data_IF_052867508190
#
_entry.id   IF_052867508190
#
_cell.length_a   1.000
_cell.length_b   1.000
_cell.length_c   1.000
_cell.angle_alpha   90.00
_cell.angle_beta   90.00
_cell.angle_gamma   90.00
#
_symmetry.space_group_name_H-M   'P 1'
#
loop_
_entity.id
_entity.type
_entity.pdbx_description
1 polymer ?
#
# COMPACT_ATOMS: atom_id res chain seq x y z
N UNK A 1 -91.75 -35.77 -25.14
CA UNK A 1 -92.32 -34.19 -24.90
C UNK A 1 -91.45 -34.01 -23.72
N UNK A 2 -90.18 -33.56 -23.59
CA UNK A 2 -89.64 -32.57 -22.78
C UNK A 2 -88.08 -32.31 -23.42
N UNK A 3 -88.36 -30.71 -23.62
CA UNK A 3 -86.94 -30.42 -23.97
C UNK A 3 -87.22 -29.10 -24.92
N UNK A 4 -86.30 -28.00 -23.93
CA UNK A 4 -86.72 -26.68 -25.22
C UNK A 4 -87.39 -25.60 -24.60
N UNK A 5 -87.66 -25.52 -23.27
CA UNK A 5 -88.38 -24.51 -22.28
C UNK A 5 -87.41 -23.56 -22.09
N UNK A 6 -85.92 -24.01 -21.53
CA UNK A 6 -85.11 -23.24 -21.15
C UNK A 6 -84.24 -22.08 -22.00
N UNK A 7 -84.47 -22.09 -22.98
CA UNK A 7 -83.44 -21.23 -23.87
C UNK A 7 -83.57 -19.99 -23.40
N UNK A 8 -85.12 -19.37 -23.14
CA UNK A 8 -85.50 -17.68 -23.62
C UNK A 8 -84.83 -17.11 -22.07
N UNK A 9 -84.91 -18.15 -20.75
CA UNK A 9 -85.08 -18.05 -19.60
C UNK A 9 -83.72 -17.60 -18.84
N UNK A 10 -82.49 -18.33 -19.93
CA UNK A 10 -81.13 -17.99 -20.02
C UNK A 10 -80.78 -17.01 -20.80
N UNK A 11 -81.06 -16.13 -21.99
CA UNK A 11 -81.33 -15.03 -22.54
C UNK A 11 -81.67 -13.74 -21.83
N UNK A 12 -82.64 -13.94 -20.72
CA UNK A 12 -82.99 -12.76 -20.11
C UNK A 12 -81.86 -12.48 -18.93
N UNK A 13 -81.28 -13.43 -18.08
CA UNK A 13 -80.60 -12.98 -17.22
C UNK A 13 -79.30 -12.55 -17.62
N UNK A 14 -78.62 -13.16 -19.44
CA UNK A 14 -77.19 -12.74 -19.41
C UNK A 14 -77.49 -11.32 -19.96
N UNK A 15 -78.55 -10.86 -20.37
CA UNK A 15 -78.87 -9.74 -20.81
C UNK A 15 -78.82 -8.80 -19.64
N UNK A 16 -79.02 -8.77 -18.48
CA UNK A 16 -79.51 -8.37 -17.49
C UNK A 16 -77.92 -7.85 -16.80
N UNK A 17 -77.01 -8.60 -16.88
CA UNK A 17 -75.91 -8.77 -16.35
C UNK A 17 -74.77 -8.09 -17.19
N UNK A 18 -75.19 -8.09 -18.37
CA UNK A 18 -74.46 -7.01 -19.67
C UNK A 18 -74.81 -5.53 -19.21
N UNK A 19 -76.37 -4.94 -18.97
CA UNK A 19 -76.67 -4.19 -18.34
C UNK A 19 -76.00 -3.64 -17.18
N UNK A 20 -75.57 -4.56 -16.24
CA UNK A 20 -75.43 -4.36 -15.12
C UNK A 20 -73.75 -3.83 -14.93
N UNK A 21 -73.23 -4.56 -15.90
CA UNK A 21 -71.56 -4.52 -15.82
C UNK A 21 -71.21 -3.20 -16.94
N UNK A 22 -72.17 -2.70 -18.19
CA UNK A 22 -71.87 -1.32 -18.44
C UNK A 22 -72.16 -0.30 -17.79
N UNK A 23 -73.08 -0.31 -16.91
CA UNK A 23 -73.46 0.65 -16.00
C UNK A 23 -72.33 0.61 -14.86
N UNK A 24 -71.73 -0.23 -13.99
CA UNK A 24 -70.71 -0.37 -13.48
C UNK A 24 -69.55 0.43 -14.43
N UNK A 25 -69.08 -0.42 -15.62
CA UNK A 25 -68.32 0.37 -15.96
C UNK A 25 -68.14 2.02 -16.33
N UNK A 26 -69.24 2.39 -16.42
CA UNK A 26 -69.41 4.08 -16.83
C UNK A 26 -69.62 4.41 -15.27
N UNK A 27 -69.57 3.83 -14.38
CA UNK A 27 -69.67 4.70 -13.36
C UNK A 27 -68.06 4.38 -12.63
N UNK A 28 -67.29 3.08 -12.92
CA UNK A 28 -65.90 3.78 -12.84
C UNK A 28 -65.14 4.20 -13.46
N UNK A 29 -65.21 4.39 -14.65
CA UNK A 29 -64.95 5.87 -15.91
C UNK A 29 -65.27 6.84 -14.54
N UNK A 30 -66.56 7.38 -14.31
CA UNK A 30 -66.83 8.37 -13.74
C UNK A 30 -66.41 9.09 -12.39
N UNK A 31 -66.05 7.82 -11.72
CA UNK A 31 -64.85 7.64 -10.63
C UNK A 31 -63.71 8.72 -10.81
N UNK A 32 -63.15 7.58 -12.17
CA UNK A 32 -61.29 8.01 -12.45
C UNK A 32 -61.77 9.07 -13.09
N UNK A 33 -62.50 9.92 -13.37
CA UNK A 33 -62.87 11.15 -14.07
C UNK A 33 -62.53 12.47 -12.79
N UNK A 34 -63.37 12.05 -11.91
CA UNK A 34 -63.56 12.52 -10.47
C UNK A 34 -62.33 12.78 -10.00
N UNK A 35 -61.84 11.33 -10.01
CA UNK A 35 -60.51 11.41 -8.67
C UNK A 35 -59.20 12.18 -9.50
N UNK A 36 -59.56 12.33 -11.11
CA UNK A 36 -57.97 12.57 -11.95
C UNK A 36 -58.79 14.30 -11.84
N UNK A 37 -59.43 14.90 -10.85
CA UNK A 37 -59.59 16.65 -10.96
C UNK A 37 -60.64 16.87 -12.37
N UNK A 38 -61.11 16.39 -13.18
CA UNK A 38 -61.26 16.76 -14.26
C UNK A 38 -62.73 17.91 -13.90
N UNK A 39 -63.44 17.86 -13.01
CA UNK A 39 -64.68 18.27 -12.49
C UNK A 39 -64.45 19.44 -11.39
N UNK A 40 -63.13 19.91 -10.96
CA UNK A 40 -62.79 20.78 -9.81
C UNK A 40 -62.32 21.55 -10.92
N UNK A 41 -62.70 23.35 -10.85
CA UNK A 41 -61.96 24.11 -11.47
C UNK A 41 -60.51 24.38 -11.33
N UNK A 42 -59.70 23.77 -11.94
CA UNK A 42 -58.45 24.16 -11.75
C UNK A 42 -58.04 25.32 -11.86
N UNK A 43 -57.32 25.93 -10.54
CA UNK A 43 -56.53 27.14 -10.21
C UNK A 43 -56.30 27.77 -11.45
N UNK A 44 -56.16 28.84 -11.84
CA UNK A 44 -55.60 29.35 -13.18
C UNK A 44 -53.82 29.57 -12.45
N UNK A 45 -53.33 28.85 -12.78
CA UNK A 45 -51.65 29.33 -12.75
C UNK A 45 -51.40 31.06 -12.46
N UNK A 46 -52.25 31.90 -12.63
CA UNK A 46 -51.49 33.29 -12.22
C UNK A 46 -51.82 33.58 -11.21
N UNK A 47 -52.74 32.48 -10.20
CA UNK A 47 -52.87 33.60 -9.01
C UNK A 47 -51.41 32.83 -7.86
N UNK A 48 -50.26 32.14 -8.46
CA UNK A 48 -48.94 31.74 -8.38
C UNK A 48 -47.81 32.37 -8.70
N UNK A 49 -48.01 33.29 -9.73
CA UNK A 49 -47.42 34.38 -10.27
C UNK A 49 -47.78 35.48 -9.32
N UNK A 50 -48.08 35.75 -8.17
CA UNK A 50 -47.66 36.81 -7.60
C UNK A 50 -46.23 37.45 -8.03
N UNK A 51 -46.33 38.53 -8.46
CA UNK A 51 -44.57 39.65 -8.44
C UNK A 51 -44.06 39.17 -6.94
N UNK A 52 -42.73 38.68 -6.91
CA UNK A 52 -42.24 38.63 -5.99
C UNK A 52 -41.88 40.25 -6.11
N UNK A 53 -42.31 40.89 -5.43
CA UNK A 53 -41.96 42.43 -5.70
C UNK A 53 -40.41 42.43 -5.75
N UNK A 54 -40.18 43.32 -6.94
CA UNK A 54 -38.48 43.13 -6.61
C UNK A 54 -38.15 44.19 -5.71
N UNK A 55 -37.10 43.88 -4.48
CA UNK A 55 -36.82 44.47 -3.52
C UNK A 55 -35.35 45.38 -4.77
N UNK A 56 -35.24 46.81 -4.37
CA UNK A 56 -34.09 47.03 -4.61
C UNK A 56 -32.98 46.66 -4.07
N UNK A 57 -31.89 46.42 -5.18
CA UNK A 57 -30.35 45.77 -4.65
C UNK A 57 -29.87 46.37 -3.21
N UNK A 58 -29.84 46.24 -2.30
CA UNK A 58 -29.81 46.54 -1.06
C UNK A 58 -28.61 45.80 -0.61
N UNK A 59 -27.46 45.96 -0.85
CA UNK A 59 -26.35 44.86 -0.80
C UNK A 59 -25.31 44.81 -1.67
N UNK A 60 -24.05 44.25 -1.25
CA UNK A 60 -22.93 43.81 -2.08
C UNK A 60 -23.46 42.61 -2.91
N UNK A 61 -23.38 43.04 -4.28
CA UNK A 61 -23.43 41.76 -5.03
C UNK A 61 -22.16 41.24 -5.70
N UNK A 62 -21.75 39.44 -5.81
CA UNK A 62 -20.72 38.92 -6.05
C UNK A 62 -21.05 37.93 -6.95
N UNK A 63 -20.31 38.03 -7.94
CA UNK A 63 -20.58 36.92 -9.29
C UNK A 63 -20.73 35.61 -8.44
N UNK A 64 -21.06 34.49 -9.14
CA UNK A 64 -20.84 32.67 -9.00
C UNK A 64 -19.78 32.56 -9.55
N UNK A 65 -18.55 31.83 -8.62
CA UNK A 65 -17.18 31.84 -9.40
C UNK A 65 -17.12 30.43 -10.16
N UNK A 66 -16.28 30.24 -10.71
CA UNK A 66 -15.95 28.90 -11.29
C UNK A 66 -14.72 28.93 -10.46
N UNK A 67 -14.29 27.68 -9.34
CA UNK A 67 -13.36 27.70 -8.42
C UNK A 67 -12.95 26.12 -9.38
N UNK A 68 -11.45 26.10 -9.41
CA UNK A 68 -10.79 24.63 -9.47
C UNK A 68 -10.16 24.00 -8.36
N UNK A 69 -10.78 23.18 -8.10
CA UNK A 69 -10.45 22.18 -6.98
C UNK A 69 -9.35 20.86 -7.13
N UNK A 70 -8.42 20.61 -6.88
CA UNK A 70 -7.43 19.36 -7.27
C UNK A 70 -8.24 18.01 -7.11
N UNK A 71 -8.48 17.17 -7.56
CA UNK A 71 -9.32 15.52 -7.74
C UNK A 71 -7.96 14.98 -7.41
N UNK A 72 -8.01 14.51 -5.68
CA UNK A 72 -7.32 13.26 -5.78
C UNK A 72 -8.15 11.51 -5.75
N UNK A 73 -7.28 11.13 -6.19
CA UNK A 73 -7.19 9.41 -6.18
C UNK A 73 -6.42 8.83 -4.91
N UNK A 74 -6.30 8.10 -4.17
CA UNK A 74 -6.22 7.40 -3.03
C UNK A 74 -5.66 6.01 -3.41
N UNK A 75 -4.25 5.49 -4.13
CA UNK A 75 -3.66 4.70 -3.79
C UNK A 75 -3.26 3.86 -2.29
N UNK A 76 -3.87 2.54 -1.88
CA UNK A 76 -3.46 2.25 -0.72
C UNK A 76 -2.23 1.28 -1.00
N UNK A 77 -1.32 1.50 0.04
CA UNK A 77 -0.40 0.68 0.29
C UNK A 77 0.58 0.15 1.86
N UNK A 78 1.34 -0.36 1.63
CA UNK A 78 2.00 -0.66 2.74
C UNK A 78 3.35 -0.04 3.30
N UNK A 79 3.18 0.31 4.67
CA UNK A 79 4.95 0.76 4.59
C UNK A 79 5.41 -0.16 4.93
N UNK A 80 7.19 -0.07 4.04
CA UNK A 80 8.25 -1.35 4.39
C UNK A 80 9.53 -0.71 4.63
N UNK A 81 10.49 -1.19 5.61
CA UNK A 81 11.88 -0.51 5.02
C UNK A 81 12.02 -1.15 3.83
N UNK A 82 12.68 -0.20 3.21
CA UNK A 82 13.57 -0.33 1.96
C UNK A 82 15.21 -1.16 1.98
N UNK A 83 15.90 -1.78 3.26
CA UNK A 83 16.42 -2.88 3.51
C UNK A 83 16.14 -3.77 4.49
N UNK A 84 15.26 -5.16 4.49
CA UNK A 84 15.23 -5.83 4.72
C UNK A 84 15.77 -6.97 4.76
N UNK A 85 16.51 -7.72 5.90
CA UNK A 85 17.25 -8.66 5.58
C UNK A 85 16.91 -10.24 6.77
N UNK A 86 16.27 -10.95 6.11
CA UNK A 86 16.07 -12.57 7.06
C UNK A 86 17.76 -13.01 6.90
N UNK A 87 18.32 -13.20 8.39
CA UNK A 87 19.31 -13.53 8.62
C UNK A 87 19.23 -15.48 8.84
N UNK A 88 19.58 -15.82 7.84
CA UNK A 88 19.47 -17.80 8.02
C UNK A 88 20.32 -18.73 8.49
N UNK A 89 20.34 -19.81 8.87
CA UNK A 89 21.39 -21.19 9.11
C UNK A 89 22.25 -21.59 8.01
N UNK A 90 23.22 -21.53 8.20
CA UNK A 90 24.08 -21.76 7.24
C UNK A 90 24.65 -23.83 7.01
N UNK A 91 24.10 -23.67 8.25
CA UNK A 91 24.50 -25.41 8.92
C UNK A 91 23.25 -25.93 9.75
N UNK A 92 23.26 -27.18 10.00
CA UNK A 92 22.74 -28.60 11.14
C UNK A 92 23.03 -28.56 12.31
N UNK A 93 22.39 -27.47 13.27
CA UNK A 93 22.73 -27.59 14.64
C UNK A 93 21.92 -27.11 15.15
N UNK A 94 22.01 -27.46 16.89
CA UNK A 94 21.18 -26.88 17.80
C UNK A 94 21.31 -25.77 18.24
N UNK A 95 20.08 -24.49 18.55
CA UNK A 95 20.93 -23.49 18.99
C UNK A 95 20.98 -23.34 20.80
N UNK A 96 21.88 -22.54 21.12
CA UNK A 96 22.43 -22.76 22.04
C UNK A 96 22.31 -21.06 23.00
N UNK A 97 22.75 -20.37 22.38
CA UNK A 97 22.13 -19.49 23.08
C UNK A 97 21.55 -18.02 22.16
N UNK A 98 20.78 -17.15 22.19
CA UNK A 98 19.78 -16.03 21.51
C UNK A 98 20.19 -14.77 22.61
N UNK A 99 21.02 -14.39 21.37
CA UNK A 99 21.17 -13.19 22.40
C UNK A 99 20.19 -11.41 21.88
N UNK A 100 19.24 -11.66 21.48
CA UNK A 100 18.22 -10.18 20.82
C UNK A 100 17.17 -10.83 21.50
N UNK A 101 16.12 -9.84 21.21
CA UNK A 101 14.57 -9.40 21.51
C UNK A 101 14.20 -8.92 20.47
N UNK A 102 12.68 -9.14 19.94
CA UNK A 102 12.06 -8.37 18.78
C UNK A 102 12.04 -6.80 19.49
N UNK A 103 12.60 -6.25 18.95
CA UNK A 103 12.26 -5.02 18.64
C UNK A 103 13.33 -4.57 19.09
N UNK A 104 14.42 -4.71 19.78
CA UNK A 104 15.73 -4.53 19.85
C UNK A 104 16.42 -4.26 18.74
N UNK A 105 17.26 -2.92 18.90
CA UNK A 105 18.56 -2.65 18.00
C UNK A 105 19.82 -3.33 18.15
N UNK A 106 20.25 -3.65 16.67
CA UNK A 106 21.60 -4.51 16.67
C UNK A 106 22.47 -3.19 16.07
N UNK A 107 23.82 -3.23 16.22
CA UNK A 107 25.17 -3.09 15.01
C UNK A 107 25.47 -4.25 14.23
N UNK A 108 25.90 -3.92 13.19
CA UNK A 108 26.63 -4.59 12.37
C UNK A 108 27.61 -5.81 13.18
N UNK A 109 27.99 -6.81 12.80
CA UNK A 109 28.71 -8.10 13.21
C UNK A 109 28.31 -8.41 15.18
N UNK A 110 27.07 -7.36 15.81
CA UNK A 110 26.47 -8.19 16.52
C UNK A 110 26.07 -9.39 16.92
N UNK A 111 26.74 -10.17 17.68
CA UNK A 111 26.32 -11.96 17.67
C UNK A 111 24.72 -11.95 18.31
N UNK A 112 23.51 -12.35 17.10
CA UNK A 112 22.93 -12.24 17.55
C UNK A 112 21.99 -13.74 17.81
N UNK A 113 22.56 -15.32 17.57
CA UNK A 113 22.42 -16.87 17.36
C UNK A 113 23.62 -17.43 17.55
N UNK A 114 24.23 -18.38 19.13
CA UNK A 114 25.18 -19.15 18.78
C UNK A 114 23.84 -20.91 18.56
N UNK A 115 24.89 -21.06 17.61
CA UNK A 115 25.10 -22.82 17.32
C UNK A 115 26.01 -23.79 18.35
N UNK A 116 25.35 -24.72 18.24
CA UNK A 116 26.67 -25.83 18.75
C UNK A 116 27.30 -26.25 17.83
N UNK A 117 28.78 -25.90 18.34
CA UNK A 117 29.92 -26.12 17.72
C UNK A 117 30.55 -27.33 17.84
N UNK A 118 30.25 -27.99 19.04
CA UNK A 118 31.42 -28.59 19.55
C UNK A 118 31.95 -30.38 18.64
N UNK A 119 31.25 -30.40 17.73
CA UNK A 119 31.70 -31.25 16.45
C UNK A 119 32.53 -30.60 15.54
N UNK A 120 32.45 -29.50 15.49
CA UNK A 120 33.28 -28.44 14.61
C UNK A 120 34.17 -28.16 15.50
N UNK A 121 34.77 -28.25 16.74
CA UNK A 121 35.89 -27.95 17.13
C UNK A 121 36.43 -29.10 17.36
N UNK A 122 36.26 -30.33 17.79
CA UNK A 122 36.45 -31.26 17.49
C UNK A 122 37.19 -31.48 16.05
N UNK A 123 36.45 -31.29 15.26
CA UNK A 123 37.05 -31.32 13.81
C UNK A 123 38.35 -30.59 13.72
N UNK A 124 38.18 -29.05 13.92
CA UNK A 124 39.22 -28.41 14.16
C UNK A 124 40.68 -28.68 14.50
N UNK A 125 40.24 -29.39 15.65
CA UNK A 125 41.17 -29.95 16.37
C UNK A 125 42.05 -31.02 15.93
N UNK A 126 41.26 -31.81 15.41
CA UNK A 126 41.82 -32.75 14.52
C UNK A 126 42.63 -32.50 13.28
N UNK A 127 42.19 -31.40 12.68
CA UNK A 127 42.68 -31.09 11.42
C UNK A 127 44.07 -30.15 11.72
N UNK A 128 44.41 -29.23 13.05
CA UNK A 128 45.29 -28.76 13.40
C UNK A 128 46.39 -29.87 13.76
N UNK A 129 46.07 -31.34 14.49
CA UNK A 129 47.10 -32.55 14.72
C UNK A 129 47.39 -32.89 13.37
N UNK A 130 46.55 -32.78 12.30
CA UNK A 130 47.27 -33.05 10.53
C UNK A 130 48.35 -32.14 10.00
N UNK A 131 48.37 -31.01 10.67
CA UNK A 131 49.08 -29.69 10.24
C UNK A 131 50.38 -30.42 10.85
N UNK A 132 50.48 -30.26 12.22
CA UNK A 132 51.48 -30.39 12.89
C UNK A 132 52.36 -31.97 12.53
N UNK A 133 51.92 -32.94 12.37
CA UNK A 133 51.91 -34.24 11.57
C UNK A 133 52.97 -34.30 10.44
N UNK A 134 51.92 -33.21 9.64
CA UNK A 134 52.47 -32.63 8.22
C UNK A 134 53.59 -32.15 8.28
N UNK A 135 53.99 -31.10 8.99
CA UNK A 135 54.63 -30.15 8.89
C UNK A 135 56.17 -30.73 9.14
N UNK A 136 56.29 -31.26 10.66
CA UNK A 136 57.05 -32.80 11.35
C UNK A 136 57.67 -33.10 9.96
N UNK A 137 56.95 -34.07 9.19
CA UNK A 137 57.32 -34.70 8.16
C UNK A 137 57.53 -33.46 7.43
N UNK A 138 57.14 -32.58 6.57
CA UNK A 138 58.16 -31.63 5.63
C UNK A 138 59.08 -31.30 6.34
N UNK A 139 59.42 -30.55 7.55
CA UNK A 139 60.62 -30.57 8.17
C UNK A 139 61.55 -31.47 8.39
N UNK A 140 61.61 -32.57 8.35
CA UNK A 140 61.85 -34.15 8.36
C UNK A 140 62.96 -34.30 6.92
N UNK A 141 62.42 -33.86 5.78
CA UNK A 141 62.37 -34.06 4.67
C UNK A 141 63.12 -32.91 3.72
N UNK A 142 62.93 -31.70 4.46
CA UNK A 142 63.41 -30.21 4.34
C UNK A 142 64.91 -30.45 4.37
N UNK A 143 65.14 -31.18 6.14
CA UNK A 143 66.25 -31.28 6.46
C UNK A 143 67.07 -32.57 5.62
N UNK A 144 66.59 -33.56 5.15
CA UNK A 144 67.14 -34.52 4.03
C UNK A 144 68.16 -34.07 2.90
N UNK A 145 66.89 -33.41 2.03
CA UNK A 145 67.31 -32.18 1.32
C UNK A 145 68.37 -31.65 1.35
N UNK A 146 68.37 -31.11 2.38
CA UNK A 146 69.89 -29.73 3.03
C UNK A 146 71.08 -30.40 3.35
N UNK A 147 70.45 -31.54 3.40
CA UNK A 147 72.19 -32.42 3.91
C UNK A 147 72.27 -33.12 2.39
N UNK A 148 71.56 -33.19 1.78
CA UNK A 148 71.97 -34.20 0.03
C UNK A 148 72.33 -33.69 -0.59
N UNK A 149 72.00 -31.91 -1.14
CA UNK A 149 72.60 -30.92 -1.60
C UNK A 149 73.56 -30.76 -2.14
N UNK A 150 74.53 -30.64 -1.15
CA UNK A 150 75.51 -30.75 -0.99
C UNK A 150 76.63 -31.67 -1.32
N UNK A 151 76.09 -32.95 -0.84
CA UNK A 151 76.96 -34.41 -1.42
C UNK A 151 76.59 -34.54 -3.01
N UNK A 152 75.41 -34.46 -3.23
CA UNK A 152 75.05 -34.22 -4.44
C UNK A 152 76.16 -33.23 -5.69
N UNK A 153 76.47 -32.86 -5.23
CA UNK A 153 77.25 -31.04 -5.64
C UNK A 153 78.52 -32.21 -5.93
N UNK A 154 79.15 -32.76 -5.01
CA UNK A 154 80.46 -33.04 -4.69
C UNK A 154 80.38 -34.84 -5.19
N UNK A 155 79.40 -34.94 -5.98
CA UNK A 155 79.09 -36.58 -6.55
C UNK A 155 79.43 -37.84 -5.66
N UNK A 156 79.21 -37.29 -4.21
CA UNK A 156 79.19 -38.53 -3.20
C UNK A 156 77.95 -38.90 -2.66
N UNK A 157 76.76 -39.06 -3.59
CA UNK A 157 75.72 -39.38 -3.85
C UNK A 157 75.26 -39.38 -5.40
N UNK A 158 74.31 -40.22 -5.32
CA UNK A 158 74.03 -40.43 -6.98
C UNK A 158 73.02 -39.21 -7.49
N UNK A 159 72.63 -39.06 -8.70
CA UNK A 159 71.75 -37.67 -9.14
C UNK A 159 69.98 -38.41 -9.01
N UNK A 160 70.16 -39.64 -9.41
CA UNK A 160 68.94 -40.59 -8.70
C UNK A 160 68.96 -40.06 -7.19
N UNK A 161 69.26 -40.50 -6.23
CA UNK A 161 69.26 -40.68 -4.77
C UNK A 161 68.42 -38.96 -4.50
N UNK A 162 69.60 -38.09 -5.31
CA UNK A 162 69.34 -36.63 -4.98
C UNK A 162 67.84 -36.00 -5.15
N UNK A 163 67.12 -36.85 -6.81
CA UNK A 163 66.18 -36.48 -7.04
C UNK A 163 65.12 -37.15 -6.40
N UNK A 164 64.99 -38.14 -5.82
CA UNK A 164 64.57 -39.06 -4.70
C UNK A 164 64.20 -37.96 -3.76
N UNK A 165 64.97 -37.72 -2.78
CA UNK A 165 65.20 -36.67 -2.06
C UNK A 165 64.17 -35.60 -2.01
N UNK A 166 64.56 -34.83 -2.98
CA UNK A 166 63.93 -33.76 -3.64
C UNK A 166 62.21 -33.50 -4.06
N UNK A 167 62.41 -34.92 -4.31
CA UNK A 167 60.56 -35.23 -4.72
C UNK A 167 60.26 -35.43 -3.97
N UNK A 168 60.91 -36.27 -2.43
CA UNK A 168 60.07 -36.60 -1.12
C UNK A 168 59.92 -35.07 -0.49
N UNK A 169 60.76 -34.36 -0.54
CA UNK A 169 60.51 -32.88 0.29
C UNK A 169 59.41 -32.21 -0.38
N UNK A 170 59.51 -32.08 -1.93
CA UNK A 170 58.25 -31.63 -2.41
C UNK A 170 57.14 -32.11 -1.62
N UNK A 171 57.02 -33.33 -1.98
CA UNK A 171 55.57 -34.57 -1.60
C UNK A 171 55.35 -34.02 0.11
N UNK A 172 56.00 -33.62 0.55
CA UNK A 172 55.60 -33.57 2.16
C UNK A 172 55.14 -32.06 2.82
N UNK A 173 55.60 -31.10 1.29
CA UNK A 173 55.47 -29.44 1.52
C UNK A 173 54.35 -29.83 0.70
N UNK A 174 53.98 -30.43 0.07
CA UNK A 174 52.64 -30.41 -0.78
C UNK A 174 51.63 -30.90 0.27
N UNK A 175 51.90 -31.68 1.26
CA UNK A 175 50.96 -32.59 2.37
C UNK A 175 50.74 -31.48 3.41
N UNK A 176 51.63 -30.78 3.68
CA UNK A 176 51.74 -29.59 4.18
C UNK A 176 51.01 -28.60 4.03
N UNK A 177 50.86 -27.75 3.10
CA UNK A 177 50.13 -27.22 2.60
C UNK A 177 48.75 -27.11 2.45
N UNK A 178 48.33 -28.87 1.79
CA UNK A 178 47.42 -29.15 1.87
C UNK A 178 46.41 -29.61 3.45
N UNK A 179 46.98 -30.06 4.20
CA UNK A 179 46.61 -30.14 5.70
C UNK A 179 46.14 -28.44 6.48
N UNK A 180 47.28 -27.37 5.87
CA UNK A 180 47.16 -25.63 6.53
C UNK A 180 45.52 -25.65 5.65
N UNK A 181 45.17 -26.04 4.26
CA UNK A 181 44.11 -25.89 3.63
C UNK A 181 43.04 -26.35 4.36
N UNK A 182 43.24 -27.64 4.97
CA UNK A 182 41.75 -28.32 5.89
C UNK A 182 41.45 -27.53 6.68
N UNK A 183 42.78 -27.06 7.45
CA UNK A 183 42.50 -26.37 8.79
C UNK A 183 41.24 -24.90 8.38
N UNK A 184 41.59 -24.18 7.41
CA UNK A 184 40.86 -23.11 6.67
C UNK A 184 39.85 -23.10 6.92
N UNK A 185 39.11 -24.53 5.90
CA UNK A 185 38.35 -25.01 5.75
C UNK A 185 37.04 -25.21 7.07
N UNK A 186 37.86 -25.66 8.08
CA UNK A 186 37.17 -26.13 9.13
C UNK A 186 36.79 -24.83 9.82
N UNK A 187 37.90 -24.09 9.45
CA UNK A 187 37.73 -22.43 10.59
C UNK A 187 36.55 -21.68 9.67
N UNK A 188 36.34 -21.69 8.34
CA UNK A 188 35.65 -21.02 8.15
C UNK A 188 33.75 -21.24 8.09
N UNK A 189 34.00 -22.57 8.22
CA UNK A 189 32.33 -23.70 8.65
C UNK A 189 32.16 -23.38 10.23
N UNK A 190 33.50 -23.35 10.93
CA UNK A 190 33.29 -22.46 12.31
C UNK A 190 32.72 -21.66 12.41
N UNK A 191 32.82 -20.12 11.71
CA UNK A 191 32.56 -19.02 11.71
C UNK A 191 30.81 -19.09 11.51
N UNK A 192 30.41 -19.78 10.57
CA UNK A 192 29.14 -19.86 10.61
C UNK A 192 28.52 -20.40 11.90
N UNK A 193 28.21 -20.98 12.79
CA UNK A 193 28.52 -21.64 14.42
C UNK A 193 27.71 -19.98 15.02
N UNK A 194 28.66 -18.96 14.55
CA UNK A 194 28.53 -17.36 15.12
C UNK A 194 27.33 -16.65 14.28
N UNK A 195 26.31 -16.95 14.35
CA UNK A 195 25.49 -15.98 13.46
C UNK A 195 25.40 -14.76 13.87
N UNK A 196 25.87 -13.60 12.88
CA UNK A 196 25.66 -12.03 13.28
C UNK A 196 25.12 -11.22 12.62
N UNK A 197 24.67 -9.70 12.79
CA UNK A 197 24.05 -9.15 12.50
C UNK A 197 24.48 -8.43 11.08
N UNK A 198 24.43 -8.89 9.51
CA UNK A 198 24.90 -8.20 8.10
C UNK A 198 25.12 -6.53 8.34
N UNK A 199 24.36 -6.28 9.31
CA UNK A 199 23.62 -4.58 9.09
C UNK A 199 23.32 -3.95 10.37
N UNK A 200 23.63 -2.85 10.40
CA UNK A 200 23.06 -1.78 11.57
C UNK A 200 21.54 -2.06 11.48
N UNK A 201 20.38 -2.10 12.47
CA UNK A 201 19.02 -2.35 11.89
C UNK A 201 18.77 -2.42 13.66
N UNK A 202 16.76 -2.92 13.63
CA UNK A 202 16.49 -3.34 14.76
C UNK A 202 15.96 -4.74 14.48
N UNK A 203 15.63 -5.48 15.26
CA UNK A 203 15.04 -7.18 14.71
C UNK A 203 13.63 -6.82 14.92
N UNK A 204 13.15 -7.18 13.43
CA UNK A 204 11.25 -7.49 13.58
C UNK A 204 11.13 -8.79 14.62
N UNK A 205 11.56 -10.20 14.34
CA UNK A 205 11.09 -10.97 14.99
C UNK A 205 12.51 -11.87 15.07
N UNK A 206 12.28 -12.66 15.89
CA UNK A 206 13.06 -13.90 16.48
C UNK A 206 12.51 -15.13 16.29
N UNK A 207 12.79 -16.31 15.23
CA UNK A 207 11.94 -17.20 14.73
C UNK A 207 12.45 -18.52 14.99
N UNK A 208 13.96 -18.22 16.15
CA UNK A 208 14.33 -19.62 17.27
C UNK A 208 14.39 -19.18 18.77
N UNK A 209 14.49 -20.27 19.56
CA UNK A 209 14.61 -20.27 20.54
C UNK A 209 15.65 -21.04 20.87
N UNK A 210 16.36 -21.01 21.97
CA UNK A 210 17.50 -21.84 23.00
C UNK A 210 16.77 -23.20 22.64
N UNK A 211 17.34 -24.44 22.29
CA UNK A 211 17.47 -25.55 22.24
C UNK A 211 17.40 -26.31 20.92
N UNK A 212 16.34 -25.16 20.00
CA UNK A 212 16.21 -25.71 18.63
C UNK A 212 17.28 -26.71 17.62
N UNK A 213 16.59 -26.83 16.82
CA UNK A 213 17.26 -27.51 16.05
C UNK A 213 17.03 -26.88 14.42
N UNK A 214 17.96 -26.15 13.97
CA UNK A 214 18.00 -25.63 12.90
C UNK A 214 18.64 -26.13 11.60
N UNK A 215 17.78 -25.53 10.44
CA UNK A 215 18.39 -26.56 9.15
C UNK A 215 19.27 -25.44 8.33
N UNK A 216 20.16 -25.38 6.74
CA UNK A 216 20.43 -24.78 6.11
C UNK A 216 19.23 -23.81 5.43
N UNK A 217 19.71 -22.29 5.29
CA UNK A 217 18.03 -21.79 5.00
C UNK A 217 17.59 -21.63 6.22
N UNK A 218 16.96 -22.16 7.09
CA UNK A 218 16.03 -21.87 7.69
C UNK A 218 16.44 -20.04 8.03
N UNK A 219 15.42 -19.04 8.25
CA UNK A 219 15.64 -18.13 8.96
C UNK A 219 15.32 -18.42 10.44
N UNK A 220 16.48 -17.02 11.13
CA UNK A 220 16.74 -17.32 12.35
C UNK A 220 16.20 -16.27 13.22
N UNK A 221 16.69 -14.80 12.13
CA UNK A 221 16.43 -13.54 12.96
C UNK A 221 15.86 -12.30 11.54
N UNK A 222 14.61 -11.37 11.13
CA UNK A 222 14.74 -10.81 10.87
C UNK A 222 14.76 -9.74 10.75
N UNK A 223 15.85 -8.49 10.37
CA UNK A 223 15.97 -7.16 10.94
C UNK A 223 16.23 -6.16 9.69
N UNK A 224 15.60 -5.04 9.72
CA UNK A 224 15.33 -3.88 9.02
C UNK A 224 16.09 -2.52 9.37
N UNK A 225 15.90 -1.72 8.38
CA UNK A 225 16.79 -0.46 8.73
C UNK A 225 15.55 0.69 8.84
N UNK A 226 15.74 1.46 10.05
CA UNK A 226 14.31 1.96 10.15
C UNK A 226 14.66 3.56 10.21
N UNK A 227 15.80 3.64 9.22
CA UNK A 227 16.28 5.61 9.07
C UNK A 227 15.52 5.43 7.64
N UNK A 228 15.53 4.27 6.42
CA UNK A 228 15.24 4.33 5.77
C UNK A 228 13.96 3.34 5.10
N UNK A 229 12.56 4.02 5.00
CA UNK A 229 11.27 3.59 5.37
C UNK A 229 10.66 4.28 4.22
N UNK A 230 10.07 3.44 3.24
CA UNK A 230 9.29 3.65 1.92
C UNK A 230 7.50 3.04 1.99
N UNK A 231 6.81 3.58 1.63
CA UNK A 231 5.41 3.51 1.13
C UNK A 231 5.21 2.55 -0.29
N UNK A 232 4.95 1.15 -0.13
CA UNK A 232 4.73 0.58 -1.41
C UNK A 232 3.56 0.32 -1.56
N UNK A 233 2.93 1.52 -2.36
CA UNK A 233 1.41 1.61 -2.82
C UNK A 233 1.12 1.20 -4.53
N UNK A 234 -0.23 0.03 -4.17
CA UNK A 234 -0.81 -0.77 -5.47
C UNK A 234 -1.50 -0.04 -6.10
N UNK A 235 -0.89 0.87 -7.31
CA UNK A 235 -1.61 2.04 -8.07
C UNK A 235 -2.46 1.43 -9.56
N UNK A 236 -3.73 1.59 -10.12
CA UNK A 236 -4.59 0.77 -10.85
C UNK A 236 -3.51 1.32 -12.34
N UNK A 237 -3.26 0.52 -12.91
CA UNK A 237 -2.68 0.65 -14.31
C UNK A 237 -2.86 2.17 -15.15
N UNK A 238 -4.25 2.69 -15.29
CA UNK A 238 -4.47 4.07 -15.71
C UNK A 238 -4.00 5.09 -15.04
N UNK A 239 -3.65 4.97 -14.23
CA UNK A 239 -2.78 6.05 -13.08
C UNK A 239 -1.41 6.19 -12.87
N UNK A 240 -0.62 4.92 -12.92
CA UNK A 240 0.43 4.65 -12.76
C UNK A 240 1.35 5.06 -14.20
N UNK A 241 0.51 5.22 -15.34
CA UNK A 241 1.16 5.27 -16.76
C UNK A 241 0.97 7.14 -16.71
N UNK A 242 0.55 7.88 -15.89
CA UNK A 242 0.57 9.25 -15.25
C UNK A 242 1.62 9.54 -13.99
N UNK A 243 2.26 8.27 -13.74
CA UNK A 243 3.17 9.06 -12.50
C UNK A 243 4.39 9.04 -12.90
N UNK A 244 5.57 9.42 -12.53
CA UNK A 244 6.67 9.52 -12.98
C UNK A 244 8.05 9.58 -11.65
N UNK A 245 8.79 8.28 -11.86
CA UNK A 245 9.89 8.59 -11.01
C UNK A 245 10.79 9.79 -10.38
N UNK A 246 11.32 10.27 -9.16
CA UNK A 246 11.02 11.77 -9.16
C UNK A 246 10.15 12.42 -9.24
N UNK A 247 9.08 12.41 -9.33
CA UNK A 247 8.13 13.01 -8.85
C UNK A 247 7.41 13.70 -7.29
N UNK A 248 7.66 14.44 -6.73
CA UNK A 248 6.26 14.76 -5.38
C UNK A 248 4.86 14.41 -5.45
N UNK A 249 4.28 13.61 -4.36
CA UNK A 249 3.15 12.90 -3.78
C UNK A 249 2.87 13.24 -2.33
N UNK A 250 1.92 13.27 -2.66
CA UNK A 250 1.10 13.34 -1.15
C UNK A 250 0.75 12.04 -0.72
N UNK A 251 1.74 11.90 0.87
CA UNK A 251 1.24 10.75 1.49
C UNK A 251 0.78 10.50 3.03
N UNK A 252 -0.39 9.92 3.06
CA UNK A 252 -1.58 9.83 4.18
C UNK A 252 -1.14 8.68 5.13
N UNK A 253 -0.33 8.82 5.87
CA UNK A 253 0.29 7.71 6.86
C UNK A 253 -1.54 7.39 7.82
N UNK A 254 -2.31 6.35 7.47
CA UNK A 254 -3.73 6.32 8.10
C UNK A 254 -3.31 5.93 9.69
N UNK A 255 -2.47 5.10 10.32
CA UNK A 255 -2.35 4.97 11.82
C UNK A 255 -1.94 6.31 12.58
N UNK A 256 -1.02 7.08 12.14
CA UNK A 256 -0.59 8.18 12.67
C UNK A 256 -1.58 9.86 12.27
N UNK A 257 -2.84 9.20 11.71
CA UNK A 257 -3.57 10.92 10.63
C UNK A 257 -2.82 11.63 10.56
N UNK A 258 -1.75 11.58 9.22
CA UNK A 258 -0.14 12.07 9.38
C UNK A 258 0.07 12.26 8.20
N UNK A 259 -0.22 13.65 7.17
CA UNK A 259 0.17 13.39 6.21
C UNK A 259 1.62 14.15 5.79
N UNK A 260 2.09 13.80 4.59
CA UNK A 260 3.77 13.57 4.77
C UNK A 260 3.83 13.84 3.03
N UNK A 261 4.87 14.55 2.77
CA UNK A 261 5.17 14.17 1.36
C UNK A 261 6.01 13.55 1.07
N UNK A 262 6.21 12.74 0.29
CA UNK A 262 7.26 12.02 -0.37
C UNK A 262 7.59 12.18 -2.03
N UNK A 263 8.49 11.32 -2.05
CA UNK A 263 8.85 11.16 -3.54
C UNK A 263 8.59 10.12 -4.13
N UNK A 264 7.86 9.92 -5.36
CA UNK A 264 7.89 8.31 -6.30
C UNK A 264 9.54 8.01 -6.33
N UNK A 265 10.18 6.83 -6.05
CA UNK A 265 11.92 6.10 -6.20
C UNK A 265 11.62 5.06 -6.75
N UNK A 266 10.85 4.36 -7.26
CA UNK A 266 10.22 3.57 -8.52
C UNK A 266 9.05 3.20 -8.75
N UNK A 267 8.86 2.66 -10.06
CA UNK A 267 7.28 2.25 -10.62
C UNK A 267 7.98 0.74 -10.64
N UNK A 268 7.55 -0.08 -10.62
CA UNK A 268 7.49 -1.47 -10.50
C UNK A 268 6.91 -1.82 -12.00
N UNK A 269 7.98 -2.17 -13.09
CA UNK A 269 6.93 -2.53 -14.23
C UNK A 269 6.64 -3.64 -14.65
N UNK A 270 5.87 -4.35 -13.72
CA UNK A 270 5.31 -5.44 -13.97
C UNK A 270 3.74 -5.09 -13.10
N UNK A 271 2.46 -5.10 -13.97
CA UNK A 271 1.23 -5.29 -13.06
C UNK A 271 0.96 -6.70 -12.58
N UNK A 272 0.85 -6.51 -11.26
CA UNK A 272 0.46 -8.01 -10.32
C UNK A 272 -0.42 -8.67 -11.03
N UNK A 273 -0.72 -9.99 -11.42
CA UNK A 273 -1.38 -10.75 -12.08
C UNK A 273 -2.82 -10.60 -11.55
N UNK A 274 -3.05 -10.94 -9.59
CA UNK A 274 -4.28 -10.86 -9.30
C UNK A 274 -5.18 -9.77 -9.18
N UNK A 275 -4.33 -8.43 -9.29
CA UNK A 275 -4.78 -7.17 -9.13
C UNK A 275 -5.01 -5.98 -10.82
N UNK A 276 -3.85 -6.66 -11.57
CA UNK A 276 -3.78 -5.29 -12.53
C UNK A 276 -3.20 -4.31 -12.04
N UNK A 277 -2.30 -4.17 -10.27
CA UNK A 277 -1.96 -2.83 -10.01
C UNK A 277 -0.04 -3.13 -10.33
N UNK A 278 0.03 -1.75 -10.18
CA UNK A 278 1.54 -1.55 -10.50
C UNK A 278 2.15 -1.12 -9.05
N UNK A 279 3.27 -1.91 -8.42
CA UNK A 279 3.72 -1.19 -7.77
C UNK A 279 4.59 0.22 -7.45
N UNK A 280 4.30 1.11 -6.69
CA UNK A 280 5.23 2.13 -6.64
C UNK A 280 5.20 2.57 -5.31
N UNK A 281 6.54 2.48 -5.25
CA UNK A 281 7.54 2.77 -4.38
C UNK A 281 7.77 4.34 -3.92
N UNK A 282 7.13 4.59 -3.07
CA UNK A 282 7.68 6.37 -2.49
C UNK A 282 8.22 6.35 -1.38
N UNK A 283 9.56 7.17 -1.57
CA UNK A 283 10.25 7.38 -0.46
C UNK A 283 10.42 8.84 0.19
N UNK A 284 9.74 9.43 1.53
CA UNK A 284 9.99 10.58 1.88
C UNK A 284 10.20 10.82 3.47
N UNK A 285 10.69 12.18 3.98
CA UNK A 285 10.42 12.34 5.15
C UNK A 285 9.15 12.36 5.89
N UNK A 286 8.50 11.24 6.10
CA UNK A 286 7.41 10.76 7.25
C UNK A 286 7.44 10.95 8.29
N UNK A 287 6.42 11.45 9.46
CA UNK A 287 6.99 11.57 10.64
C UNK A 287 8.06 10.11 11.42
N UNK A 288 8.38 10.37 12.74
CA UNK A 288 8.78 9.42 13.47
C UNK A 288 7.94 8.32 14.20
N UNK A 289 7.76 6.93 14.54
CA UNK A 289 7.18 6.21 15.02
C UNK A 289 6.20 5.84 13.71
N UNK A 290 7.11 5.60 12.77
CA UNK A 290 6.61 4.35 11.44
C UNK A 290 6.91 2.98 11.72
N UNK A 291 6.21 1.95 11.46
CA UNK A 291 6.95 0.84 11.68
C UNK A 291 6.49 0.26 10.04
N UNK A 292 7.35 -0.96 9.76
CA UNK A 292 6.66 -1.80 8.66
C UNK A 292 5.82 -2.23 9.02
N UNK A 293 4.84 -2.74 8.06
CA UNK A 293 3.31 -3.25 8.15
C UNK A 293 1.94 -2.36 8.06
N UNK A 294 2.76 -1.14 8.85
CA UNK A 294 1.98 0.06 8.64
C UNK A 294 1.03 0.65 7.29
N UNK A 295 -0.48 0.98 7.46
CA UNK A 295 -1.21 1.64 6.16
C UNK A 295 -0.53 2.41 5.55
N UNK A 296 -0.31 3.14 4.42
CA UNK A 296 -0.37 4.14 4.23
C UNK A 296 -1.23 4.23 2.63
N UNK A 297 -1.62 5.79 2.45
CA UNK A 297 -2.25 6.06 1.16
C UNK A 297 -1.47 7.42 0.29
N UNK A 298 -0.81 6.73 -0.44
CA UNK A 298 -0.40 7.93 -2.00
C UNK A 298 -1.88 9.26 -2.34
N UNK A 299 -1.89 10.52 -2.27
CA UNK A 299 -2.55 11.02 -3.06
C UNK A 299 -2.24 11.34 -4.49
N UNK A 300 -2.67 10.67 -5.44
CA UNK A 300 -2.58 10.66 -6.82
C UNK A 300 -3.29 12.18 -7.44
N UNK A 301 -2.69 12.91 -8.21
CA UNK A 301 -3.64 13.44 -8.56
C UNK A 301 -3.78 13.54 -9.98
N UNK A 302 -5.55 13.63 -10.14
CA UNK A 302 -5.99 13.55 -11.32
C UNK A 302 -6.46 14.58 -12.18
N UNK A 303 -7.83 15.30 -12.20
CA UNK A 303 -7.46 16.79 -12.77
C UNK A 303 -7.84 17.55 -11.82
N UNK A 304 -8.25 18.78 -12.44
CA UNK A 304 -8.78 20.05 -11.73
C UNK A 304 -10.27 19.84 -11.84
N UNK A 305 -10.91 19.59 -10.50
CA UNK A 305 -12.58 20.04 -11.01
C UNK A 305 -13.26 20.97 -11.42
N UNK A 306 -13.85 21.18 -12.05
CA UNK A 306 -14.19 23.22 -11.80
C UNK A 306 -15.81 22.99 -10.98
N UNK A 307 -15.64 23.69 -10.32
CA UNK A 307 -16.88 23.84 -9.38
C UNK A 307 -17.35 24.92 -9.42
N UNK A 308 -19.08 25.31 -9.10
CA UNK A 308 -19.29 26.64 -9.00
C UNK A 308 -19.25 26.97 -7.44
N UNK A 309 -18.84 27.73 -6.87
CA UNK A 309 -18.92 28.44 -5.54
C UNK A 309 -19.74 30.04 -5.50
N UNK A 310 -20.31 30.14 -4.39
CA UNK A 310 -20.67 31.21 -3.80
C UNK A 310 -20.18 31.74 -2.26
N UNK A 311 -19.87 32.77 -2.00
CA UNK A 311 -19.83 32.97 -0.50
C UNK A 311 -20.70 32.33 0.17
N UNK A 312 -20.21 31.64 1.83
CA UNK A 312 -21.41 30.52 2.49
C UNK A 312 -22.25 31.82 2.99
N UNK A 313 -22.35 32.87 3.43
CA UNK A 313 -23.45 34.18 3.50
C UNK A 313 -24.08 34.33 2.75
N UNK A 314 -24.04 33.71 1.44
CA UNK A 314 -25.45 34.42 0.29
C UNK A 314 -25.88 32.82 0.34
N UNK A 315 -25.95 32.12 0.73
CA UNK A 315 -26.87 30.71 1.31
C UNK A 315 -27.55 30.92 2.31
N UNK A 316 -28.99 31.11 2.33
CA UNK A 316 -29.77 31.12 3.73
C UNK A 316 -30.75 29.52 3.66
N UNK A 317 -30.88 28.91 4.73
CA UNK A 317 -31.45 27.56 4.97
C UNK A 317 -32.92 28.15 5.29
N UNK A 318 -34.27 28.03 4.28
CA UNK A 318 -35.12 28.38 5.24
C UNK A 318 -35.97 26.82 5.26
N UNK A 319 -36.29 26.95 6.50
CA UNK A 319 -36.47 25.21 6.99
C UNK A 319 -35.55 23.89 6.25
N UNK A 320 -36.13 23.32 5.38
CA UNK A 320 -35.35 22.57 4.48
C UNK A 320 -34.37 22.86 3.22
N UNK A 321 -35.36 24.10 2.66
CA UNK A 321 -34.26 24.93 1.58
C UNK A 321 -33.46 25.85 1.66
N UNK A 322 -32.67 25.20 0.35
CA UNK A 322 -31.77 26.13 0.74
C UNK A 322 -31.57 26.95 -0.13
N UNK A 323 -32.16 28.67 -0.58
CA UNK A 323 -32.05 29.98 -1.06
C UNK A 323 -30.90 30.61 -1.06
N UNK A 324 -30.77 31.17 -2.70
CA UNK A 324 -30.28 32.42 -2.52
C UNK A 324 -30.95 33.36 -3.37
N UNK A 325 -30.28 34.53 -3.83
CA UNK A 325 -30.98 35.80 -3.74
C UNK A 325 -30.44 36.41 -5.00
N UNK A 326 -30.81 35.71 -6.03
CA UNK A 326 -30.06 36.03 -7.39
C UNK A 326 -30.62 37.77 -8.10
N UNK A 327 -29.57 38.03 -8.74
CA UNK A 327 -29.91 39.92 -8.80
C UNK A 327 -29.89 39.52 -10.65
N UNK A 328 -30.53 40.05 -11.14
CA UNK A 328 -30.78 39.83 -12.76
C UNK A 328 -31.56 40.90 -13.30
N UNK A 329 -30.77 41.89 -14.35
CA UNK A 329 -31.46 43.23 -14.24
C UNK A 329 -31.89 44.51 -13.61
N UNK A 330 -31.22 44.15 -12.63
CA UNK A 330 -31.61 44.97 -11.00
C UNK A 330 -32.96 44.27 -10.46
N UNK A 331 -33.20 43.40 -10.43
CA UNK A 331 -33.90 42.72 -9.59
C UNK A 331 -33.39 41.59 -8.89
N UNK A 332 -34.14 42.08 -7.49
CA UNK A 332 -33.84 40.59 -7.02
C UNK A 332 -34.88 39.27 -6.82
N UNK A 333 -34.73 37.59 -7.03
CA UNK A 333 -35.52 36.85 -7.19
C UNK A 333 -34.46 36.02 -6.17
N UNK A 334 -35.30 35.01 -5.56
CA UNK A 334 -35.07 34.01 -4.67
C UNK A 334 -35.00 32.84 -5.22
N UNK A 335 -34.20 32.17 -5.43
CA UNK A 335 -33.73 30.51 -6.25
C UNK A 335 -33.18 29.66 -5.06
N UNK A 336 -34.07 28.46 -5.11
CA UNK A 336 -33.76 27.36 -4.80
C UNK A 336 -32.11 26.61 -5.20
N UNK A 337 -31.49 26.49 -4.62
CA UNK A 337 -30.39 26.07 -4.33
C UNK A 337 -29.67 24.27 -3.51
N UNK A 338 -29.15 23.79 -4.52
CA UNK A 338 -28.42 22.74 -3.69
C UNK A 338 -26.76 23.14 -3.33
N UNK A 339 -26.82 22.91 -2.56
CA UNK A 339 -25.39 22.83 -2.14
C UNK A 339 -24.49 21.90 -1.93
N UNK A 340 -23.38 21.91 -2.12
CA UNK A 340 -22.28 20.55 -1.73
C UNK A 340 -20.79 20.99 -0.41
N UNK A 341 -19.59 20.59 -1.04
CA UNK A 341 -18.78 21.07 -0.29
C UNK A 341 -18.56 22.52 0.41
N UNK A 342 -18.11 22.73 1.94
CA UNK A 342 -18.10 23.97 2.44
C UNK A 342 -16.33 23.88 2.28
N UNK A 343 -15.76 25.31 1.51
CA UNK A 343 -14.62 25.36 1.16
C UNK A 343 -13.61 27.45 1.52
N UNK A 344 -13.43 26.74 3.17
CA UNK A 344 -12.66 28.18 3.31
C UNK A 344 -13.64 29.51 3.27
N UNK A 345 -14.70 29.54 3.83
CA UNK A 345 -15.44 30.70 3.61
C UNK A 345 -16.68 31.02 2.43
N UNK A 346 -16.54 29.60 1.08
CA UNK A 346 -17.29 29.73 0.05
C UNK A 346 -18.34 28.05 0.04
N UNK A 347 -19.04 28.32 -0.34
CA UNK A 347 -19.86 26.95 -0.57
C UNK A 347 -19.92 26.37 -2.26
N UNK A 348 -19.79 25.25 -2.46
CA UNK A 348 -19.81 24.43 -4.05
C UNK A 348 -21.72 24.70 -4.05
N UNK A 349 -22.03 24.74 -5.07
CA UNK A 349 -23.43 24.38 -5.53
C UNK A 349 -23.53 23.64 -6.63
N UNK A 350 -24.12 22.52 -5.76
CA UNK A 350 -24.75 21.54 -6.72
C UNK A 350 -25.42 21.82 -7.76
N UNK A 351 -26.52 22.31 -7.81
CA UNK A 351 -27.44 23.12 -8.53
C UNK A 351 -28.17 24.23 -8.51
N UNK A 352 -28.74 25.16 -9.59
CA UNK A 352 -29.66 26.30 -9.19
C UNK A 352 -29.43 27.27 -9.79
N UNK A 353 -27.65 27.48 -10.10
CA UNK A 353 -26.99 29.10 -10.31
C UNK A 353 -26.50 28.22 -11.81
N UNK A 354 -25.71 29.53 -12.84
CA UNK A 354 -25.02 29.04 -13.69
C UNK A 354 -24.06 30.11 -13.59
N UNK A 355 -22.64 30.09 -13.56
CA UNK A 355 -21.27 30.50 -13.76
C UNK A 355 -21.79 32.08 -14.76
N UNK A 356 -21.31 32.61 -13.79
CA UNK A 356 -21.84 34.70 -13.68
C UNK A 356 -22.83 35.07 -13.48
N UNK A 357 -23.55 34.21 -12.59
CA UNK A 357 -24.81 34.99 -12.17
C UNK A 357 -24.50 35.76 -11.22
N UNK A 358 -25.36 37.00 -10.69
CA UNK A 358 -25.01 37.47 -9.74
C UNK A 358 -25.87 37.50 -8.43
N UNK A 359 -25.26 37.24 -7.59
CA UNK A 359 -25.72 36.63 -6.34
C UNK A 359 -25.54 37.51 -4.83
N UNK A 360 -26.62 37.99 -4.26
CA UNK A 360 -26.01 38.76 -3.02
C UNK A 360 -25.10 38.42 -2.25
N UNK A 361 -23.81 39.05 -1.26
CA UNK A 361 -23.00 38.56 -0.94
C UNK A 361 -23.89 38.25 0.53
N UNK A 362 -24.71 39.06 0.85
CA UNK A 362 -25.10 38.41 2.60
C UNK A 362 -26.91 38.92 1.65
N UNK A 363 -27.68 38.41 2.09
CA UNK A 363 -29.00 38.59 1.68
C UNK A 363 -29.28 39.42 3.15
N UNK A 364 -30.35 40.17 3.00
CA UNK A 364 -30.94 41.57 4.03
C UNK A 364 -31.53 40.30 5.25
N UNK A 365 -31.30 40.74 6.19
CA UNK A 365 -32.07 40.08 7.02
C UNK A 365 -33.61 40.40 7.23
N UNK A 366 -34.89 39.71 6.96
CA UNK A 366 -36.20 39.57 7.27
C UNK A 366 -36.10 39.99 8.71
N UNK A 367 -36.14 41.28 8.76
CA UNK A 367 -36.37 41.44 10.24
C UNK A 367 -37.77 40.27 10.42
N UNK A 368 -38.19 39.75 12.06
CA UNK A 368 -39.22 38.71 12.16
C UNK A 368 -40.70 39.41 12.36
#
# INVERSE_FOLDING_TARGET
MTRRRDVLAVWARSLGRLTAMLVFAAGVVLLMLWLAGKFEPKVPVEALAAPVQAAEVDGEVVPVRVRKLPLYESAVGSIRAVHETSVGSKLLARVVEVNLKAGQGVKQNDVLVRLDATDLQAKLQQAQAAVRAAAAAHEQAAAEEKRNAPLAKDRAISQQEYERTLTAMRKAEAEWQRAQEGVKEIQATLEWATVRAPMDGVVIDKHVDVGDTVTPGQILVTIFDPKRMQLVASVRESLALQLQTGQDIDVLVQGLNKQCSGTISEIVPEAQAASRAFQVKVTGPCPAGIYTGMFGRILIPLAEEEILVVPQKSVRLVGQLELVEVVEDGRVSRRAVRTGRKLDGDVEILSGLREGEQVLASPASEAA
#
